data_IF_167970125237
#
_entry.id   IF_167970125237
#
_cell.length_a   1.000
_cell.length_b   1.000
_cell.length_c   1.000
_cell.angle_alpha   90.00
_cell.angle_beta   90.00
_cell.angle_gamma   90.00
#
_symmetry.space_group_name_H-M   'P 1'
#
loop_
_entity.id
_entity.type
_entity.pdbx_description
1 polymer ?
#
# COMPACT_ATOMS: atom_id res chain seq x y z
N UNK A 1 -4.75 24.29 57.00
CA UNK A 1 -4.81 24.52 56.08
C UNK A 1 -3.03 24.77 55.65
N UNK A 2 -3.28 23.48 54.48
CA UNK A 2 -2.10 22.62 53.36
C UNK A 2 -2.98 23.27 52.02
N UNK A 3 -2.52 24.19 51.73
CA UNK A 3 -2.52 24.29 50.04
C UNK A 3 -1.80 23.31 49.23
N UNK A 4 -2.71 22.35 48.81
CA UNK A 4 -2.63 21.41 47.40
C UNK A 4 -1.84 21.73 46.34
N UNK A 5 -0.92 21.91 46.14
CA UNK A 5 0.26 22.46 45.13
C UNK A 5 -0.49 21.65 43.69
N UNK A 6 -1.63 22.32 43.18
CA UNK A 6 -1.77 21.88 41.62
C UNK A 6 -0.46 21.92 41.06
N UNK A 7 -0.18 20.53 40.63
CA UNK A 7 0.98 20.08 39.62
C UNK A 7 0.44 20.29 38.57
N UNK A 8 1.34 21.45 37.84
CA UNK A 8 0.95 21.87 36.42
C UNK A 8 0.56 20.89 35.21
N UNK A 9 -0.83 21.08 34.74
CA UNK A 9 -0.92 21.18 33.54
C UNK A 9 0.00 21.80 32.91
N UNK A 10 0.72 20.71 32.39
CA UNK A 10 1.78 21.49 30.95
C UNK A 10 0.39 21.63 30.07
N UNK A 11 0.78 22.72 29.57
CA UNK A 11 -0.05 22.96 28.20
C UNK A 11 0.01 22.42 27.22
N UNK A 12 -1.33 21.33 26.91
CA UNK A 12 -1.19 20.13 25.96
C UNK A 12 -0.54 21.12 24.76
N UNK A 13 0.49 21.20 23.98
CA UNK A 13 1.52 21.35 22.85
C UNK A 13 0.43 21.76 22.06
N UNK A 14 -0.27 23.03 21.70
CA UNK A 14 -1.32 22.81 20.43
C UNK A 14 -0.79 22.26 19.21
N UNK A 15 -1.72 21.28 18.90
CA UNK A 15 -0.64 20.05 18.11
C UNK A 15 -0.93 20.89 16.86
N UNK A 16 0.44 20.99 16.31
CA UNK A 16 0.15 21.55 14.78
C UNK A 16 0.22 19.82 14.30
N UNK A 17 -1.27 20.00 13.40
CA UNK A 17 -2.25 18.85 12.87
C UNK A 17 -1.12 18.36 11.97
N UNK A 18 -0.46 17.68 11.85
CA UNK A 18 0.35 17.10 10.75
C UNK A 18 -0.24 16.79 9.63
N UNK A 19 -1.08 17.02 9.12
CA UNK A 19 -1.82 17.05 7.67
C UNK A 19 -0.78 17.08 6.66
N UNK A 20 -0.71 15.65 5.91
CA UNK A 20 -0.36 15.68 5.05
C UNK A 20 0.73 14.01 4.23
N UNK A 21 0.79 14.14 3.41
CA UNK A 21 1.78 12.99 3.09
C UNK A 21 3.37 13.03 2.44
N UNK A 22 4.14 12.98 3.77
CA UNK A 22 5.52 13.56 4.15
C UNK A 22 6.30 11.98 4.59
N UNK A 23 7.65 12.29 4.51
CA UNK A 23 9.02 11.05 4.75
C UNK A 23 8.28 9.68 4.19
N UNK A 24 8.22 9.21 5.22
CA UNK A 24 8.24 7.38 4.66
C UNK A 24 6.84 7.13 4.48
N UNK A 25 6.11 8.25 4.03
CA UNK A 25 4.55 7.83 3.60
C UNK A 25 4.76 8.49 1.97
N UNK A 26 5.57 9.26 1.74
CA UNK A 26 5.58 9.95 0.66
C UNK A 26 6.46 8.52 -0.12
N UNK A 27 7.70 8.23 0.51
CA UNK A 27 8.01 7.07 0.01
C UNK A 27 7.69 5.76 -0.71
N UNK A 28 6.49 5.14 0.24
CA UNK A 28 5.24 4.43 -0.13
C UNK A 28 4.55 5.05 -1.56
N UNK A 29 4.10 5.94 -1.32
CA UNK A 29 3.26 6.60 -2.70
C UNK A 29 4.21 6.06 -3.86
N UNK A 30 5.19 6.78 -3.54
CA UNK A 30 6.15 6.80 -4.88
C UNK A 30 6.48 5.63 -5.49
N UNK A 31 7.47 4.96 -4.17
CA UNK A 31 7.82 3.40 -4.68
C UNK A 31 6.52 2.75 -4.82
N UNK A 32 5.54 2.52 -4.42
CA UNK A 32 4.17 1.79 -5.20
C UNK A 32 3.38 2.55 -6.59
N UNK A 33 3.69 3.12 -7.06
CA UNK A 33 2.83 4.42 -8.09
C UNK A 33 3.61 4.97 -8.42
N UNK A 34 4.96 4.66 -8.73
CA UNK A 34 5.83 4.96 -9.83
C UNK A 34 6.58 3.81 -10.11
N UNK A 35 7.59 3.79 -8.80
CA UNK A 35 8.75 2.63 -8.87
C UNK A 35 8.64 1.21 -9.53
N UNK A 36 7.26 0.82 -8.86
CA UNK A 36 6.46 -0.42 -9.12
C UNK A 36 6.01 -0.93 -10.41
N UNK A 37 5.22 0.10 -10.69
CA UNK A 37 5.08 -0.22 -12.03
C UNK A 37 6.11 -0.28 -13.44
N UNK A 38 6.91 0.93 -13.22
CA UNK A 38 8.24 1.10 -13.87
C UNK A 38 9.65 -0.23 -13.78
N UNK A 39 9.42 -0.91 -13.07
CA UNK A 39 10.15 -2.34 -12.35
C UNK A 39 9.41 -3.15 -13.22
N UNK A 40 8.65 -3.28 -13.20
CA UNK A 40 7.65 -4.64 -13.54
C UNK A 40 7.37 -4.36 -15.07
N UNK A 41 7.00 -3.26 -15.39
CA UNK A 41 6.99 -3.17 -16.76
C UNK A 41 8.33 -3.25 -17.25
N UNK A 42 9.50 -2.94 -17.21
CA UNK A 42 11.10 -3.02 -17.56
C UNK A 42 11.11 -4.45 -17.33
N UNK A 43 10.80 -4.85 -16.29
CA UNK A 43 11.11 -6.42 -16.31
C UNK A 43 10.51 -7.26 -17.53
N UNK A 44 9.32 -7.31 -17.43
CA UNK A 44 8.13 -7.59 -18.79
C UNK A 44 9.08 -7.50 -19.88
N UNK A 45 9.46 -5.94 -20.60
CA UNK A 45 9.50 -5.87 -21.64
C UNK A 45 11.48 -6.49 -21.82
N UNK A 46 11.79 -6.59 -21.31
CA UNK A 46 13.60 -7.12 -20.83
C UNK A 46 13.51 -8.58 -21.37
N UNK A 47 12.29 -9.36 -20.45
CA UNK A 47 11.86 -10.66 -20.46
C UNK A 47 11.39 -11.20 -21.91
N UNK A 48 10.74 -9.98 -22.27
CA UNK A 48 9.83 -10.84 -22.94
C UNK A 48 10.16 -10.38 -25.13
N UNK A 49 11.01 -11.67 -25.39
CA UNK A 49 11.66 -11.63 -27.16
C UNK A 49 10.42 -11.69 -28.16
N UNK A 50 9.51 -12.59 -27.24
CA UNK A 50 8.65 -12.88 -28.32
C UNK A 50 7.12 -12.79 -28.37
N UNK A 51 6.44 -11.52 -29.37
CA UNK A 51 5.03 -11.34 -28.85
C UNK A 51 4.14 -12.64 -29.10
N UNK A 52 3.82 -13.65 -28.26
CA UNK A 52 2.51 -14.66 -28.64
C UNK A 52 1.54 -14.30 -27.36
N UNK A 53 0.18 -15.04 -27.79
CA UNK A 53 -0.83 -14.65 -26.95
C UNK A 53 -0.61 -14.96 -25.12
N UNK A 54 0.34 -15.77 -24.98
CA UNK A 54 0.99 -16.01 -23.43
C UNK A 54 1.77 -14.15 -22.94
N UNK A 55 2.62 -13.96 -23.84
CA UNK A 55 2.96 -12.82 -23.54
C UNK A 55 2.18 -11.68 -23.47
N UNK A 56 0.76 -11.55 -24.34
CA UNK A 56 -0.03 -10.36 -24.26
C UNK A 56 -0.98 -10.34 -23.11
N UNK A 57 -1.24 -11.83 -22.71
CA UNK A 57 -2.27 -12.40 -21.51
C UNK A 57 -0.75 -11.65 -20.24
N UNK A 58 0.10 -11.75 -20.05
CA UNK A 58 1.08 -11.76 -19.08
C UNK A 58 1.56 -9.90 -19.15
N UNK A 59 1.12 -9.73 -19.94
CA UNK A 59 1.10 -8.04 -20.21
C UNK A 59 0.10 -7.02 -19.36
N UNK A 60 -1.25 -7.86 -20.22
CA UNK A 60 -2.88 -7.26 -19.40
C UNK A 60 -2.67 -7.18 -17.92
N UNK A 61 -2.10 -8.27 -17.61
CA UNK A 61 -1.84 -8.99 -16.37
C UNK A 61 -1.54 -7.80 -15.33
N UNK A 62 -0.03 -7.68 -16.55
CA UNK A 62 1.07 -6.74 -15.35
C UNK A 62 0.68 -4.97 -15.44
N UNK A 63 -0.41 -4.95 -15.96
CA UNK A 63 -0.89 -4.20 -16.68
C UNK A 63 -2.08 -3.55 -15.40
N UNK A 64 -2.84 -4.61 -15.44
CA UNK A 64 -4.03 -4.53 -14.21
C UNK A 64 -3.18 -4.33 -13.02
N UNK A 65 -2.27 -4.96 -12.17
CA UNK A 65 -1.55 -4.81 -11.06
C UNK A 65 -1.09 -3.30 -11.16
N UNK A 66 -0.23 -3.02 -12.20
CA UNK A 66 -0.12 -1.60 -11.95
C UNK A 66 -1.02 -0.92 -12.15
N UNK A 67 -1.80 -0.33 -12.37
CA UNK A 67 -3.19 -0.40 -12.21
C UNK A 67 -3.77 0.11 -10.77
N UNK A 68 -3.40 -1.39 -9.55
CA UNK A 68 -3.91 -1.69 -8.56
C UNK A 68 -3.19 -0.53 -7.77
N UNK A 69 -1.42 -1.14 -8.25
CA UNK A 69 -0.27 0.70 -7.38
C UNK A 69 -0.81 1.58 -7.64
N UNK A 70 -1.33 1.95 -8.91
CA UNK A 70 -1.30 3.59 -8.64
C UNK A 70 -2.52 3.97 -8.21
N UNK A 71 -3.39 3.12 -8.62
CA UNK A 71 -4.92 3.74 -7.65
C UNK A 71 -4.77 3.89 -6.28
N UNK A 72 -3.70 2.80 -5.54
CA UNK A 72 -3.78 2.82 -4.15
C UNK A 72 -2.94 4.26 -3.65
N UNK A 73 -2.20 3.96 -4.40
CA UNK A 73 -0.49 5.73 -4.22
C UNK A 73 -1.65 6.77 -4.58
N UNK A 74 -2.36 6.86 -5.23
CA UNK A 74 -3.79 8.27 -5.43
C UNK A 74 -4.22 8.25 -4.72
N UNK A 75 -4.84 7.39 -4.36
CA UNK A 75 -6.13 7.20 -3.00
C UNK A 75 -5.23 7.68 -1.75
N UNK A 76 -4.38 6.74 -1.36
CA UNK A 76 -3.54 7.31 -0.46
C UNK A 76 -3.08 8.74 -0.21
N UNK A 77 -2.83 9.32 -1.50
CA UNK A 77 -1.83 10.70 -1.54
C UNK A 77 -3.00 11.98 -1.39
N UNK A 78 -4.12 11.56 -2.09
CA UNK A 78 -5.50 12.26 -2.40
C UNK A 78 -6.54 12.39 -1.46
N UNK A 79 -6.84 11.18 -0.60
CA UNK A 79 -7.75 11.04 0.27
C UNK A 79 -7.49 10.68 1.27
N UNK A 80 -7.10 11.73 2.55
CA UNK A 80 -6.82 11.70 4.14
C UNK A 80 -7.89 11.00 4.73
N UNK A 81 -8.76 9.69 4.85
CA UNK A 81 -9.44 9.22 5.33
C UNK A 81 -8.76 7.15 5.72
N UNK A 82 -9.36 6.77 6.87
CA UNK A 82 -8.81 5.57 7.17
C UNK A 82 -9.06 4.74 5.91
N UNK A 83 -10.09 4.25 5.20
CA UNK A 83 -10.80 3.70 4.10
C UNK A 83 -9.68 3.83 3.05
N UNK A 84 -8.84 4.64 3.08
CA UNK A 84 -7.56 4.74 1.72
C UNK A 84 -6.59 3.95 2.72
N UNK A 85 -5.81 3.85 3.70
CA UNK A 85 -5.10 2.81 4.21
C UNK A 85 -5.56 2.17 4.07
N UNK A 86 -6.85 1.20 4.24
CA UNK A 86 -7.06 0.16 4.27
C UNK A 86 -6.94 -0.33 2.59
N UNK A 87 -7.82 0.27 1.42
CA UNK A 87 -7.68 0.34 0.26
C UNK A 87 -6.03 -0.19 -0.45
N UNK A 88 -5.35 0.74 0.13
CA UNK A 88 -3.99 1.17 -0.30
C UNK A 88 -3.33 -0.27 0.35
N UNK A 89 -3.32 -1.03 1.70
CA UNK A 89 -3.21 -2.41 1.67
C UNK A 89 -3.67 -3.31 0.75
N UNK A 90 -4.85 -3.44 0.48
CA UNK A 90 -5.37 -4.19 -0.35
C UNK A 90 -4.62 -4.00 -1.89
N UNK A 91 -4.60 -3.13 -1.99
CA UNK A 91 -3.78 -2.53 -3.15
C UNK A 91 -2.40 -3.42 -3.37
N UNK A 92 -1.72 -3.20 -2.10
CA UNK A 92 -0.44 -3.78 -1.91
C UNK A 92 -0.42 -5.62 -2.55
N UNK A 93 -1.04 -5.74 -1.04
CA UNK A 93 -1.08 -7.34 -1.61
C UNK A 93 -1.57 -7.93 -2.89
N UNK A 94 -2.67 -7.27 -3.06
CA UNK A 94 -3.56 -7.77 -4.46
C UNK A 94 -2.44 -7.44 -5.60
N UNK A 95 -1.63 -6.70 -6.19
CA UNK A 95 -0.68 -5.84 -6.82
C UNK A 95 0.32 -7.21 -6.75
N UNK A 96 1.08 -7.35 -6.02
CA UNK A 96 2.14 -8.52 -5.68
C UNK A 96 1.52 -9.62 -5.70
N UNK A 97 0.39 -10.76 -5.28
CA UNK A 97 -0.06 -12.21 -4.95
C UNK A 97 -0.45 -11.95 -6.34
N UNK A 98 -1.20 -11.49 -6.71
CA UNK A 98 -1.93 -11.50 -7.98
C UNK A 98 -0.87 -11.93 -9.27
N UNK A 99 -0.62 -10.90 -9.27
CA UNK A 99 0.45 -11.37 -10.13
C UNK A 99 1.12 -12.60 -10.15
N UNK A 100 2.25 -12.83 -9.65
CA UNK A 100 2.27 -14.30 -9.09
C UNK A 100 1.82 -15.82 -9.26
N UNK A 101 -0.03 -15.52 -8.55
CA UNK A 101 -0.77 -16.25 -8.72
C UNK A 101 -0.90 -16.67 -10.63
N UNK A 102 -1.29 -15.58 -11.07
CA UNK A 102 -1.49 -15.29 -12.27
C UNK A 102 -0.47 -16.29 -13.39
N UNK A 103 1.17 -15.36 -13.20
CA UNK A 103 2.15 -16.11 -13.36
C UNK A 103 2.02 -18.00 -13.53
N UNK A 104 2.38 -17.77 -12.58
CA UNK A 104 2.13 -19.59 -12.16
C UNK A 104 1.02 -20.53 -12.80
N UNK A 105 -1.00 -19.71 -12.88
CA UNK A 105 -1.36 -20.33 -14.06
C UNK A 105 -1.08 -20.22 -15.36
N UNK A 106 -0.73 -18.78 -15.90
CA UNK A 106 0.22 -19.41 -17.23
C UNK A 106 1.09 -20.05 -17.44
N UNK A 107 2.58 -20.50 -16.76
CA UNK A 107 3.41 -21.13 -16.66
C UNK A 107 2.92 -22.71 -16.68
N UNK A 108 1.48 -22.61 -15.91
CA UNK A 108 1.23 -24.27 -16.02
C UNK A 108 -0.21 -24.35 -16.98
N UNK A 109 -0.46 -23.87 -17.66
CA UNK A 109 -1.42 -24.04 -18.59
C UNK A 109 -0.72 -23.78 -20.09
N UNK A 110 0.55 -22.64 -20.33
CA UNK A 110 1.26 -22.76 -21.55
C UNK A 110 2.63 -24.40 -21.32
N UNK A 111 3.36 -24.04 -20.56
CA UNK A 111 4.42 -24.76 -19.90
C UNK A 111 4.42 -26.04 -19.11
N UNK A 112 3.03 -26.13 -18.63
CA UNK A 112 2.81 -27.48 -17.43
C UNK A 112 3.46 -27.06 -15.91
N UNK A 113 3.93 -28.39 -15.90
CA UNK A 113 5.02 -28.47 -14.62
C UNK A 113 6.38 -27.59 -14.85
N UNK A 114 7.04 -27.51 -16.19
CA UNK A 114 8.25 -27.28 -15.81
C UNK A 114 8.12 -25.85 -16.04
N UNK A 115 6.93 -25.12 -17.11
CA UNK A 115 6.44 -23.55 -17.24
C UNK A 115 6.64 -23.03 -15.56
N UNK A 116 5.25 -23.40 -14.66
CA UNK A 116 5.74 -23.73 -13.11
C UNK A 116 7.25 -23.49 -12.42
N UNK A 117 8.12 -24.37 -12.81
CA UNK A 117 9.39 -24.53 -12.19
C UNK A 117 10.23 -23.35 -12.77
N UNK A 118 10.35 -23.28 -14.24
CA UNK A 118 10.62 -22.30 -14.45
C UNK A 118 10.33 -20.67 -13.88
N UNK A 119 8.91 -20.29 -13.86
CA UNK A 119 8.57 -19.18 -13.31
C UNK A 119 9.40 -19.23 -12.02
N UNK A 120 9.28 -19.96 -11.05
CA UNK A 120 9.35 -20.60 -9.21
C UNK A 120 11.44 -20.53 -9.37
N UNK A 121 12.11 -20.57 -10.61
CA UNK A 121 13.67 -20.67 -10.58
C UNK A 121 13.74 -19.01 -11.15
N UNK A 122 12.83 -18.41 -11.94
CA UNK A 122 13.16 -16.92 -11.74
C UNK A 122 13.02 -15.90 -10.77
N UNK A 123 11.89 -16.37 -10.37
CA UNK A 123 11.57 -15.08 -9.02
C UNK A 123 11.97 -16.25 -7.86
N UNK A 124 13.59 -15.93 -7.76
CA UNK A 124 14.27 -16.24 -6.11
C UNK A 124 13.67 -14.73 -5.50
N UNK A 125 13.18 -14.39 -6.23
CA UNK A 125 12.23 -12.94 -4.86
C UNK A 125 11.01 -13.08 -4.35
N UNK A 126 10.48 -14.54 -4.43
CA UNK A 126 9.29 -14.99 -4.13
C UNK A 126 9.23 -14.49 -2.76
N UNK A 127 9.85 -14.25 -1.91
CA UNK A 127 9.88 -14.35 -0.41
C UNK A 127 9.80 -12.71 -0.53
N UNK A 128 10.20 -11.56 -1.00
CA UNK A 128 10.22 -10.38 -1.15
C UNK A 128 9.02 -9.72 -1.12
N UNK A 129 8.39 -10.24 -2.17
CA UNK A 129 6.49 -10.48 -3.09
C UNK A 129 5.66 -10.73 -1.50
N UNK A 130 6.60 -11.25 -0.37
CA UNK A 130 5.75 -10.59 0.84
C UNK A 130 6.08 -10.10 2.04
N UNK A 131 7.68 -9.66 2.01
CA UNK A 131 8.31 -8.96 2.59
C UNK A 131 7.54 -7.56 2.84
N UNK A 132 8.07 -7.33 1.52
CA UNK A 132 7.05 -5.59 0.96
C UNK A 132 5.96 -5.31 1.58
N UNK A 133 4.85 -6.02 1.24
CA UNK A 133 3.87 -5.62 1.33
C UNK A 133 3.17 -6.07 3.14
N UNK A 134 4.18 -6.83 3.78
CA UNK A 134 4.14 -7.15 5.03
C UNK A 134 4.43 -5.78 6.03
N UNK A 135 6.35 -5.13 5.59
CA UNK A 135 6.58 -3.99 6.44
C UNK A 135 5.59 -2.75 6.12
N UNK A 136 5.33 -2.94 4.72
CA UNK A 136 4.43 -1.36 4.52
C UNK A 136 2.42 -1.38 5.10
N UNK A 137 2.43 -2.78 5.21
CA UNK A 137 1.38 -3.12 6.19
C UNK A 137 1.45 -3.01 7.73
N UNK A 138 2.51 -3.43 8.13
CA UNK A 138 2.64 -3.21 9.25
C UNK A 138 2.95 -1.57 10.17
N UNK A 139 4.13 -0.97 8.93
CA UNK A 139 4.14 0.54 8.74
C UNK A 139 2.67 1.24 8.94
N UNK A 140 1.75 0.83 8.01
CA UNK A 140 0.39 1.79 8.07
C UNK A 140 -0.39 1.75 8.94
N UNK A 141 -0.42 0.61 9.87
CA UNK A 141 -1.31 -0.13 10.65
C UNK A 141 -0.77 0.76 12.51
N UNK A 142 0.38 0.92 12.37
CA UNK A 142 1.17 1.09 13.62
C UNK A 142 1.63 2.44 13.58
N UNK A 143 2.13 3.02 12.50
CA UNK A 143 2.41 4.39 12.51
C UNK A 143 1.38 5.83 13.01
N UNK A 144 2.35 6.21 13.99
CA UNK A 144 1.92 7.41 14.54
C UNK A 144 1.05 8.36 13.70
N UNK A 145 2.09 9.03 12.59
CA UNK A 145 1.97 9.88 11.77
C UNK A 145 0.74 9.47 10.69
N UNK A 146 0.92 7.78 10.61
CA UNK A 146 -0.37 7.42 9.38
C UNK A 146 -2.08 7.71 10.39
N UNK A 147 -1.73 7.68 11.65
CA UNK A 147 -3.15 7.66 12.26
C UNK A 147 -3.16 9.01 12.62
N UNK A 148 -2.12 10.36 12.64
CA UNK A 148 -2.36 11.52 12.90
C UNK A 148 -3.03 11.95 11.04
N UNK A 149 -2.60 11.38 10.35
CA UNK A 149 -2.94 12.17 9.26
C UNK A 149 -4.13 11.02 8.64
N UNK A 150 -4.57 9.76 8.80
CA UNK A 150 -5.58 9.29 8.53
C UNK A 150 -6.69 9.37 9.90
N UNK A 151 -7.35 9.97 9.91
CA UNK A 151 -8.76 9.93 11.15
C UNK A 151 -9.80 9.03 10.69
N UNK A 152 -9.82 7.91 11.53
CA UNK A 152 -11.26 7.54 11.88
C UNK A 152 -12.33 7.87 11.58
N UNK A 153 -13.79 7.25 11.39
CA UNK A 153 -14.55 7.83 11.34
C UNK A 153 -15.22 7.85 12.84
N UNK A 154 -14.77 7.09 13.58
CA UNK A 154 -14.74 6.79 15.18
C UNK A 154 -14.59 8.06 15.72
N UNK A 155 -13.61 8.69 15.20
CA UNK A 155 -12.77 9.62 15.72
C UNK A 155 -13.41 11.10 15.65
N UNK A 156 -14.24 11.34 14.48
CA UNK A 156 -15.26 12.40 14.09
C UNK A 156 -16.13 12.30 14.10
N UNK A 157 -17.36 11.12 14.96
CA UNK A 157 -18.43 10.87 15.87
C UNK A 157 -17.91 11.29 16.96
N UNK A 158 -16.82 10.95 17.66
CA UNK A 158 -16.58 11.27 18.98
C UNK A 158 -15.92 12.81 19.11
N UNK A 159 -15.40 13.50 18.49
CA UNK A 159 -15.42 14.95 17.94
C UNK A 159 -16.44 16.04 18.10
N UNK A 160 -17.25 15.39 17.00
CA UNK A 160 -18.75 16.16 17.07
C UNK A 160 -18.96 16.20 18.19
N UNK A 161 -19.54 14.84 19.09
CA UNK A 161 -19.90 14.53 20.58
C UNK A 161 -19.30 15.91 21.28
N UNK A 162 -17.99 15.84 21.50
CA UNK A 162 -17.18 16.64 22.47
C UNK A 162 -17.34 18.23 21.88
N UNK A 163 -17.12 18.25 20.77
CA UNK A 163 -17.65 20.22 20.15
C UNK A 163 -18.89 20.37 20.25
N UNK A 164 -20.00 19.58 20.48
CA UNK A 164 -21.49 20.12 21.27
C UNK A 164 -22.40 20.68 20.87
N UNK A 165 -22.16 20.33 18.94
CA UNK A 165 -23.20 20.84 18.15
C UNK A 165 -24.03 19.39 18.60
N UNK A 166 -24.83 19.31 19.62
CA UNK A 166 -26.53 19.49 19.55
C UNK A 166 -27.29 20.67 19.37
N UNK A 167 -27.68 20.45 18.43
CA UNK A 167 -29.25 20.79 17.92
C UNK A 167 -29.96 21.14 19.54
#
# INVERSE_FOLDING_TARGET
>A
MMSEKTAGETPAAKGEILQGVGGWLAFLVISMGILSPIYSLYSFFRGTTEWHAAAILMLVINLAACGFYVYGAWRLNSRHVWRSVRLAIICLWVGGFLATVFLLLVGLIFGGWAGVASVLSTDKDGVRQFIYPTVWTLYLLRSVRVKNTYRRESDKEELAQYLGVKE
#
